data_IF_876831059937
#
_entry.id   IF_876831059937
#
_cell.length_a   1.000
_cell.length_b   1.000
_cell.length_c   1.000
_cell.angle_alpha   90.00
_cell.angle_beta   90.00
_cell.angle_gamma   90.00
#
_symmetry.space_group_name_H-M   'P 1'
#
loop_
_entity.id
_entity.type
_entity.pdbx_description
1 polymer ?
#
# COMPACT_ATOMS: atom_id res chain seq x y z
N UNK A 1 56.56 71.84 38.77
CA UNK A 1 55.63 72.16 39.47
C UNK A 1 54.67 71.11 39.97
N UNK A 2 55.09 71.00 41.24
CA UNK A 2 54.31 69.86 41.78
C UNK A 2 52.35 69.14 41.46
N UNK A 3 52.90 68.14 42.28
CA UNK A 3 52.05 67.39 43.29
C UNK A 3 50.48 66.91 42.67
N UNK A 4 50.19 65.79 43.10
CA UNK A 4 49.41 65.18 43.95
C UNK A 4 49.37 63.70 44.24
N UNK A 5 50.16 62.66 44.32
CA UNK A 5 49.77 61.50 45.08
C UNK A 5 48.22 61.55 45.39
N UNK A 6 47.33 60.41 44.81
CA UNK A 6 46.72 59.60 46.38
C UNK A 6 46.10 58.55 46.10
N UNK A 7 46.53 57.33 46.72
CA UNK A 7 45.89 56.33 47.10
C UNK A 7 44.34 56.01 46.87
N UNK A 8 43.91 54.94 46.35
CA UNK A 8 42.89 54.32 46.92
C UNK A 8 42.93 52.57 46.73
N UNK A 9 42.69 52.18 47.49
CA UNK A 9 42.10 50.97 48.03
C UNK A 9 41.62 49.91 46.52
N UNK A 10 42.10 48.57 46.81
CA UNK A 10 41.28 47.74 45.95
C UNK A 10 40.00 47.20 46.79
N UNK A 11 38.97 46.50 45.80
CA UNK A 11 38.32 45.79 45.29
C UNK A 11 38.25 44.71 44.54
N UNK A 12 38.72 43.50 45.17
CA UNK A 12 38.73 42.42 44.58
C UNK A 12 37.64 42.04 44.32
N UNK A 13 36.64 41.97 42.81
CA UNK A 13 35.74 41.48 42.48
C UNK A 13 35.80 40.01 42.46
N UNK A 14 35.34 38.88 42.97
CA UNK A 14 35.85 37.30 42.61
C UNK A 14 34.23 37.55 41.57
N UNK A 15 34.54 36.99 40.24
CA UNK A 15 33.70 36.35 40.07
C UNK A 15 33.81 35.23 40.04
N UNK A 16 31.92 34.49 40.36
CA UNK A 16 31.63 33.37 40.28
C UNK A 16 31.12 32.99 39.10
N UNK A 17 31.80 32.15 38.61
CA UNK A 17 31.63 31.89 37.07
C UNK A 17 30.50 30.50 37.56
N UNK A 18 29.07 30.91 37.54
CA UNK A 18 28.33 29.80 37.10
C UNK A 18 28.56 29.37 35.85
N UNK A 19 28.85 27.92 35.68
CA UNK A 19 28.41 26.96 34.88
C UNK A 19 27.11 26.68 34.79
N UNK A 20 26.49 27.06 33.43
CA UNK A 20 25.13 26.99 33.45
C UNK A 20 25.54 25.53 32.83
N UNK A 21 25.70 24.27 33.22
CA UNK A 21 25.14 22.96 32.47
C UNK A 21 23.94 23.10 31.89
N UNK A 22 24.30 23.43 30.18
CA UNK A 22 23.09 23.05 29.60
C UNK A 22 22.94 21.57 29.22
N UNK A 23 21.89 21.42 30.03
CA UNK A 23 21.72 19.84 29.58
C UNK A 23 20.68 19.59 28.43
N UNK A 24 21.34 19.28 27.49
CA UNK A 24 20.79 19.39 26.27
C UNK A 24 19.51 18.39 26.57
N UNK A 25 18.37 18.44 26.53
CA UNK A 25 17.40 17.70 25.80
C UNK A 25 17.15 17.14 24.57
N UNK A 26 17.88 15.42 24.59
CA UNK A 26 18.10 15.12 24.03
C UNK A 26 16.58 14.55 23.89
N UNK A 27 15.90 14.98 22.88
CA UNK A 27 14.10 14.78 22.71
C UNK A 27 14.52 13.14 22.35
N UNK A 28 13.73 12.75 23.97
CA UNK A 28 13.21 11.28 23.45
C UNK A 28 12.43 11.46 22.43
N UNK A 29 12.88 10.54 20.93
CA UNK A 29 11.97 10.35 20.12
C UNK A 29 11.00 9.70 20.60
N UNK A 30 9.70 9.85 20.41
CA UNK A 30 8.57 9.50 20.82
C UNK A 30 7.76 8.91 19.72
N UNK A 31 8.67 7.56 19.41
CA UNK A 31 8.45 6.30 18.53
C UNK A 31 7.41 5.91 18.93
N UNK A 32 6.04 5.80 18.52
CA UNK A 32 4.97 5.10 18.50
C UNK A 32 5.16 4.34 18.42
N UNK A 33 5.39 3.40 19.45
CA UNK A 33 4.96 2.28 19.59
C UNK A 33 3.71 1.45 19.06
N UNK A 34 3.74 0.62 18.23
CA UNK A 34 2.11 0.05 18.02
C UNK A 34 1.75 -0.46 18.63
N UNK A 35 0.52 -0.65 18.88
CA UNK A 35 0.12 -1.42 20.10
C UNK A 35 -0.88 -2.75 19.21
N UNK A 36 -1.44 -3.72 20.05
CA UNK A 36 -2.14 -4.85 19.51
C UNK A 36 -3.17 -4.32 18.79
N UNK A 37 -3.95 -4.40 17.67
CA UNK A 37 -5.44 -4.02 17.29
C UNK A 37 -6.51 -4.83 18.44
N UNK A 38 -7.30 -3.62 18.72
CA UNK A 38 -8.40 -3.87 19.37
C UNK A 38 -9.21 -4.97 18.62
N UNK A 39 -10.08 -5.92 19.25
CA UNK A 39 -11.22 -6.58 18.89
C UNK A 39 -12.27 -6.10 19.08
N UNK A 40 -13.43 -5.69 18.06
CA UNK A 40 -14.42 -5.06 18.46
C UNK A 40 -15.55 -5.76 17.32
N UNK A 41 -16.50 -5.47 17.91
CA UNK A 41 -18.11 -5.91 17.22
C UNK A 41 -18.20 -4.96 16.23
N UNK A 42 -17.74 -4.10 15.81
CA UNK A 42 -17.94 -3.20 14.88
C UNK A 42 -16.77 -3.22 13.75
N UNK A 43 -16.05 -3.93 13.76
CA UNK A 43 -14.41 -4.24 12.76
C UNK A 43 -15.29 -4.78 11.20
N UNK A 44 -16.42 -5.18 11.02
CA UNK A 44 -16.68 -5.10 9.56
C UNK A 44 -17.27 -3.94 9.24
N UNK A 45 -17.78 -2.94 9.97
CA UNK A 45 -17.75 -1.19 9.24
C UNK A 45 -16.49 -0.25 10.17
N UNK A 46 -15.18 -0.72 9.77
CA UNK A 46 -14.09 -0.02 9.75
C UNK A 46 -13.76 0.01 8.26
N UNK A 47 -13.02 0.45 8.05
CA UNK A 47 -12.46 0.87 6.76
C UNK A 47 -11.44 0.04 6.12
N UNK A 48 -11.94 -0.57 5.13
CA UNK A 48 -10.88 -1.63 4.45
C UNK A 48 -10.19 -1.39 3.04
N UNK A 49 -9.06 -0.89 2.93
CA UNK A 49 -8.15 -0.75 1.87
C UNK A 49 -7.88 -1.65 0.78
N UNK A 50 -7.40 -2.99 1.22
CA UNK A 50 -6.90 -4.04 0.46
C UNK A 50 -8.21 -5.78 0.96
N UNK A 51 -7.55 -6.05 -0.11
CA UNK A 51 -8.51 -7.55 -0.03
C UNK A 51 -7.84 -8.81 -1.02
N UNK A 52 -8.42 -9.95 -0.65
CA UNK A 52 -7.33 -11.01 -1.08
C UNK A 52 -7.85 -12.43 -0.76
N UNK A 53 -7.70 -13.44 -1.39
CA UNK A 53 -7.90 -14.63 -0.67
C UNK A 53 -7.01 -15.59 -0.62
N UNK A 54 -7.23 -16.17 0.09
CA UNK A 54 -6.61 -17.05 0.81
C UNK A 54 -6.80 -18.37 0.79
N UNK A 55 -7.15 -19.02 -0.70
CA UNK A 55 -7.60 -20.51 -0.99
C UNK A 55 -9.05 -20.39 -0.88
N UNK A 56 -10.25 -20.86 -0.54
CA UNK A 56 -11.60 -20.40 -0.54
C UNK A 56 -11.64 -19.14 0.18
N UNK A 57 -10.95 -19.09 1.33
CA UNK A 57 -11.27 -18.02 2.39
C UNK A 57 -11.00 -16.67 1.71
N UNK A 58 -11.65 -15.21 1.99
CA UNK A 58 -11.57 -14.32 1.98
C UNK A 58 -11.04 -13.16 3.16
N UNK A 59 -9.92 -12.54 2.66
CA UNK A 59 -8.97 -12.06 3.73
C UNK A 59 -9.18 -10.45 3.07
N UNK A 60 -9.58 -9.76 4.05
CA UNK A 60 -9.15 -7.97 4.22
C UNK A 60 -8.80 -6.88 5.13
N UNK A 61 -8.09 -6.29 5.09
CA UNK A 61 -7.42 -5.34 6.21
C UNK A 61 -7.97 -3.81 5.72
N UNK A 62 -7.53 -3.27 6.96
CA UNK A 62 -7.96 -1.82 6.96
C UNK A 62 -7.21 -1.14 8.16
N UNK A 63 -8.41 0.15 8.48
CA UNK A 63 -7.90 0.55 9.28
C UNK A 63 -7.94 0.28 10.74
N UNK A 64 -6.84 1.08 11.41
CA UNK A 64 -6.80 0.42 12.85
C UNK A 64 -5.98 -1.09 12.83
N UNK A 65 -5.79 -1.96 12.15
CA UNK A 65 -5.16 -2.94 12.04
C UNK A 65 -5.96 -4.49 12.04
N UNK A 66 -7.19 -3.75 12.13
CA UNK A 66 -8.10 -4.51 11.43
C UNK A 66 -8.10 -5.65 10.23
N UNK A 67 -8.30 -6.58 10.45
CA UNK A 67 -8.00 -8.09 9.99
C UNK A 67 -9.76 -8.81 9.59
N UNK A 68 -10.37 -8.69 8.37
CA UNK A 68 -11.38 -9.45 8.61
C UNK A 68 -11.35 -10.60 7.77
N UNK A 69 -12.14 -12.20 8.21
CA UNK A 69 -11.58 -13.17 7.58
C UNK A 69 -13.74 -13.67 7.36
N UNK A 70 -13.51 -14.02 5.70
CA UNK A 70 -14.48 -15.05 5.72
C UNK A 70 -14.71 -15.74 5.27
N UNK A 71 -15.45 -17.40 5.22
CA UNK A 71 -15.21 -18.62 5.25
C UNK A 71 -16.34 -19.04 4.02
N UNK A 72 -17.51 -17.99 3.97
CA UNK A 72 -18.75 -18.29 3.18
C UNK A 72 -18.98 -17.18 2.25
N UNK A 73 -17.47 -17.28 1.37
CA UNK A 73 -17.85 -16.30 0.36
C UNK A 73 -18.24 -14.86 0.60
N UNK A 74 -17.73 -14.17 1.55
CA UNK A 74 -18.16 -12.98 2.21
C UNK A 74 -19.92 -12.66 2.88
N UNK A 75 -20.39 -13.77 2.97
CA UNK A 75 -21.35 -13.71 3.47
C UNK A 75 -21.64 -13.53 4.88
N UNK A 76 -20.57 -13.61 5.70
CA UNK A 76 -20.43 -13.29 6.92
C UNK A 76 -19.34 -13.14 7.17
N UNK A 77 -18.48 -12.12 8.16
CA UNK A 77 -16.93 -12.11 8.40
C UNK A 77 -17.01 -11.88 10.27
N UNK A 78 -15.91 -12.33 10.43
CA UNK A 78 -15.40 -12.19 11.42
C UNK A 78 -14.02 -11.86 11.78
N UNK A 79 -13.62 -10.77 13.02
CA UNK A 79 -12.25 -10.27 13.06
C UNK A 79 -11.48 -11.45 13.36
N UNK A 80 -9.91 -10.91 12.86
CA UNK A 80 -8.59 -12.03 13.15
C UNK A 80 -8.32 -12.25 14.39
N UNK A 81 -8.15 -13.32 15.02
CA UNK A 81 -7.90 -13.53 16.58
C UNK A 81 -6.50 -12.33 17.38
N UNK A 82 -5.74 -12.58 16.38
CA UNK A 82 -5.00 -11.82 16.98
C UNK A 82 -4.29 -11.22 15.75
N UNK A 83 -3.69 -9.56 15.89
CA UNK A 83 -3.03 -8.07 15.37
C UNK A 83 -2.05 -7.88 15.98
N UNK A 84 -0.71 -7.71 15.85
CA UNK A 84 0.33 -7.59 16.88
C UNK A 84 0.47 -5.63 16.52
N UNK A 85 -0.36 -5.15 15.89
CA UNK A 85 -0.41 -3.92 15.83
C UNK A 85 -1.52 -3.04 15.15
N UNK A 86 -1.60 -1.64 15.62
CA UNK A 86 -2.75 -1.18 15.02
C UNK A 86 -2.75 0.42 14.36
N UNK A 87 -1.50 -0.14 13.57
CA UNK A 87 -1.51 0.55 12.45
C UNK A 87 -2.19 0.74 11.09
N UNK A 88 -2.60 1.30 10.51
CA UNK A 88 -3.58 1.03 9.04
C UNK A 88 -2.76 -0.05 8.39
N UNK A 89 -3.87 -0.80 7.68
CA UNK A 89 -3.25 -1.96 6.94
C UNK A 89 -3.88 -1.77 5.52
N UNK A 90 -2.89 -1.34 4.80
CA UNK A 90 -3.06 -0.98 3.11
C UNK A 90 -3.14 -1.89 2.01
N UNK A 91 -2.16 -2.53 2.20
CA UNK A 91 -1.94 -4.25 1.67
C UNK A 91 -1.88 -5.16 1.35
N UNK A 92 -2.16 -6.60 1.30
CA UNK A 92 -2.43 -8.04 1.42
C UNK A 92 -2.04 -8.48 0.41
N UNK A 93 -1.42 -9.79 0.60
CA UNK A 93 -0.91 -10.42 -0.48
C UNK A 93 -0.72 -12.26 0.27
N UNK A 94 -1.47 -13.25 -0.73
CA UNK A 94 -1.31 -14.52 0.09
C UNK A 94 -0.81 -15.34 -1.28
N UNK A 95 0.68 -16.23 -0.49
CA UNK A 95 1.20 -17.07 -1.78
C UNK A 95 0.56 -18.44 -2.06
N UNK A 96 -0.13 -18.86 -0.61
CA UNK A 96 -1.14 -20.31 -0.73
C UNK A 96 -2.05 -19.65 0.33
N UNK A 97 -2.70 -21.01 0.95
CA UNK A 97 -4.00 -20.90 1.82
C UNK A 97 -3.29 -20.35 3.46
N UNK A 98 -2.46 -20.54 3.56
CA UNK A 98 -1.84 -20.53 4.63
C UNK A 98 -0.89 -19.32 5.12
N UNK A 99 0.13 -18.77 4.18
CA UNK A 99 1.34 -18.32 3.83
C UNK A 99 0.46 -16.50 3.28
N UNK A 100 0.63 -15.63 4.05
CA UNK A 100 0.46 -14.11 3.90
C UNK A 100 0.91 -13.09 4.07
N UNK A 101 0.95 -11.79 3.58
CA UNK A 101 1.87 -11.08 4.24
C UNK A 101 0.65 -9.50 4.19
N UNK A 102 0.73 -9.07 4.99
CA UNK A 102 0.39 -7.66 4.98
C UNK A 102 0.92 -6.39 5.52
N UNK A 103 1.23 -5.61 5.04
CA UNK A 103 1.64 -3.68 4.92
C UNK A 103 1.07 -2.54 5.06
N UNK A 104 1.42 -1.90 5.88
CA UNK A 104 0.62 -0.24 5.99
C UNK A 104 2.05 0.79 6.44
N UNK A 105 1.09 1.57 7.09
CA UNK A 105 1.41 2.51 7.99
C UNK A 105 2.67 2.25 8.59
N UNK A 106 3.39 3.33 9.10
CA UNK A 106 5.00 2.95 10.00
C UNK A 106 5.97 1.85 8.98
N UNK A 107 5.92 2.07 8.05
CA UNK A 107 6.56 0.51 6.99
C UNK A 107 6.62 -0.88 7.63
N UNK A 108 4.67 -1.13 8.49
CA UNK A 108 4.60 -2.32 9.13
C UNK A 108 4.81 -3.51 7.94
N UNK A 109 5.37 -4.85 8.40
CA UNK A 109 4.96 -5.65 7.54
C UNK A 109 4.46 -6.69 8.53
N UNK A 110 3.65 -7.37 7.98
CA UNK A 110 2.79 -8.69 8.96
C UNK A 110 3.16 -9.66 8.34
N UNK A 111 3.25 -11.08 8.47
CA UNK A 111 3.37 -12.50 7.81
C UNK A 111 2.13 -13.12 9.33
N UNK A 112 1.30 -14.29 8.12
CA UNK A 112 0.61 -14.85 9.26
C UNK A 112 0.58 -16.29 8.25
N UNK A 113 1.05 -17.27 9.01
CA UNK A 113 1.35 -18.71 8.66
C UNK A 113 -0.10 -19.85 8.65
N UNK A 114 -1.46 -19.82 8.92
CA UNK A 114 -2.88 -19.81 9.56
C UNK A 114 -4.02 -19.17 8.81
N UNK A 115 -3.37 -18.81 7.68
CA UNK A 115 -4.29 -18.19 6.73
C UNK A 115 -5.53 -17.03 7.11
N UNK A 116 -4.62 -16.40 8.65
CA UNK A 116 -4.55 -14.63 8.36
C UNK A 116 -5.25 -14.66 9.78
N UNK A 117 -5.57 -16.04 10.32
CA UNK A 117 -5.72 -16.01 11.76
C UNK A 117 -5.10 -15.08 12.62
N UNK A 118 -4.36 -15.29 13.22
CA UNK A 118 -3.14 -14.82 13.38
C UNK A 118 -2.16 -14.45 12.90
N UNK A 119 -1.22 -13.11 13.40
CA UNK A 119 -0.41 -11.91 12.74
C UNK A 119 0.66 -12.01 13.27
N UNK A 120 2.13 -11.81 13.14
CA UNK A 120 3.47 -11.82 13.56
C UNK A 120 3.86 -10.47 12.90
N UNK A 121 4.76 -9.52 13.29
CA UNK A 121 5.87 -8.78 13.01
C UNK A 121 6.60 -9.20 12.47
N UNK A 122 6.94 -8.57 11.43
CA UNK A 122 8.16 -9.46 10.47
C UNK A 122 8.97 -7.73 10.38
N UNK A 123 8.57 -6.56 10.26
CA UNK A 123 9.13 -5.42 10.33
C UNK A 123 8.29 -4.11 11.04
N UNK A 124 8.86 -3.33 11.38
CA UNK A 124 8.38 -2.16 11.71
C UNK A 124 8.96 -0.89 12.04
N UNK A 125 9.07 0.55 11.13
CA UNK A 125 9.70 1.01 11.56
C UNK A 125 8.84 2.76 12.05
N UNK A 126 10.00 2.73 13.15
CA UNK A 126 9.31 3.63 14.05
C UNK A 126 9.80 5.21 14.13
N UNK A 127 11.00 5.13 13.68
CA UNK A 127 11.74 6.66 13.60
C UNK A 127 11.22 7.41 12.37
N UNK A 128 10.65 6.82 11.28
CA UNK A 128 9.77 7.67 10.35
C UNK A 128 8.65 6.71 9.63
N UNK A 129 7.56 7.73 9.86
CA UNK A 129 6.22 6.94 9.08
C UNK A 129 6.11 6.80 7.43
N UNK A 130 6.93 5.86 7.19
CA UNK A 130 7.04 6.14 5.78
C UNK A 130 6.52 4.69 5.11
N UNK A 131 5.20 4.44 4.77
CA UNK A 131 4.07 3.32 4.84
C UNK A 131 4.44 3.03 3.26
N UNK A 132 4.06 1.75 3.64
CA UNK A 132 4.23 0.77 2.81
C UNK A 132 2.58 0.89 2.08
N UNK A 133 2.09 0.45 0.90
CA UNK A 133 0.81 0.93 -0.26
C UNK A 133 0.34 -0.54 -0.78
N UNK A 134 1.20 -1.57 -0.69
CA UNK A 134 1.10 -2.68 -1.51
C UNK A 134 2.28 -3.66 -1.06
N UNK A 135 1.56 -5.24 -1.20
CA UNK A 135 2.82 -6.01 -0.84
C UNK A 135 2.54 -7.21 -2.20
N UNK A 136 3.09 -7.73 -2.81
CA UNK A 136 3.05 -8.95 -3.60
C UNK A 136 3.90 -10.34 -3.35
N UNK A 137 3.90 -11.33 -3.07
CA UNK A 137 4.47 -12.27 -3.07
C UNK A 137 4.10 -13.58 -4.29
N UNK A 138 4.94 -13.81 -4.67
CA UNK A 138 5.11 -15.00 -6.18
C UNK A 138 5.01 -16.30 -5.51
N UNK A 139 5.98 -16.57 -4.43
CA UNK A 139 5.34 -17.69 -3.44
C UNK A 139 6.23 -17.76 -2.08
N UNK A 140 6.00 -18.51 -1.06
CA UNK A 140 5.90 -18.16 -0.13
C UNK A 140 7.58 -17.78 0.58
N UNK A 141 8.79 -17.56 -0.78
CA UNK A 141 10.05 -16.75 -0.11
C UNK A 141 10.10 -15.75 -0.89
N UNK A 142 9.65 -15.38 -1.77
CA UNK A 142 9.91 -13.86 -2.74
C UNK A 142 8.81 -13.39 -2.46
N UNK A 143 9.23 -12.12 -1.93
CA UNK A 143 8.13 -10.85 -2.00
C UNK A 143 8.78 -9.50 -2.18
N UNK A 144 7.57 -8.85 -3.02
CA UNK A 144 8.36 -7.40 -3.08
C UNK A 144 7.31 -6.16 -2.07
N UNK A 145 7.59 -5.36 -1.96
CA UNK A 145 6.63 -4.37 -1.15
C UNK A 145 6.80 -2.92 -0.98
N UNK A 146 6.05 -2.28 -1.88
CA UNK A 146 6.31 -0.91 -2.35
C UNK A 146 5.39 0.43 -1.63
N UNK A 147 5.89 1.70 -1.77
CA UNK A 147 5.21 2.70 -1.00
C UNK A 147 5.55 4.05 -0.90
N UNK A 148 5.59 5.12 -0.11
CA UNK A 148 6.00 6.20 -0.17
C UNK A 148 7.52 6.40 -0.59
N UNK A 149 7.48 7.67 -1.67
CA UNK A 149 8.87 8.28 -1.66
C UNK A 149 9.60 7.08 -2.45
N UNK A 150 9.39 6.59 -3.71
CA UNK A 150 9.69 4.95 -4.31
C UNK A 150 10.64 4.25 -3.23
N UNK A 151 9.97 4.06 -2.01
CA UNK A 151 9.95 2.64 -1.00
C UNK A 151 9.61 1.38 -1.77
N UNK A 152 10.71 0.76 -2.25
CA UNK A 152 10.84 -0.60 -2.61
C UNK A 152 11.52 -1.60 -1.84
N UNK A 153 10.96 -2.48 -1.14
CA UNK A 153 11.54 -3.91 -0.23
C UNK A 153 11.27 -5.02 -1.20
N UNK A 154 12.22 -5.99 -0.53
CA UNK A 154 12.08 -7.17 -1.15
C UNK A 154 12.46 -8.06 -0.44
N UNK A 155 12.49 -9.27 -0.50
CA UNK A 155 12.65 -10.34 0.18
C UNK A 155 13.00 -11.59 -0.31
N UNK A 156 13.45 -12.65 -0.18
CA UNK A 156 14.04 -13.92 -0.78
C UNK A 156 13.82 -15.12 0.31
N UNK A 157 13.80 -14.77 1.51
CA UNK A 157 13.57 -15.68 2.40
C UNK A 157 12.15 -16.00 3.22
N UNK A 158 10.71 -15.07 2.59
CA UNK A 158 9.72 -15.19 3.52
C UNK A 158 9.03 -14.03 4.09
N UNK A 159 10.27 -12.98 4.17
CA UNK A 159 10.20 -11.90 5.18
C UNK A 159 10.86 -11.75 6.23
N UNK A 160 11.90 -12.87 6.31
CA UNK A 160 12.92 -12.83 7.67
C UNK A 160 13.54 -11.63 7.25
N UNK A 161 13.99 -11.57 6.06
CA UNK A 161 15.05 -10.25 5.87
C UNK A 161 14.37 -9.44 4.97
N UNK A 162 14.05 -7.99 4.78
CA UNK A 162 13.59 -7.04 3.80
C UNK A 162 14.80 -6.10 3.49
N UNK A 163 15.34 -6.04 2.16
CA UNK A 163 16.17 -5.34 1.21
C UNK A 163 15.38 -4.24 0.46
N UNK A 164 16.41 -3.23 0.81
CA UNK A 164 15.66 -1.67 -0.05
C UNK A 164 16.35 -1.93 -1.04
N UNK A 165 15.54 -2.18 -2.13
CA UNK A 165 15.97 -1.84 -4.10
C UNK A 165 16.04 -0.49 -4.35
N UNK A 166 16.88 0.04 -4.50
CA UNK A 166 17.28 1.81 -4.91
C UNK A 166 16.80 1.32 -6.56
N UNK A 167 15.95 2.25 -7.04
CA UNK A 167 15.26 2.51 -7.96
C UNK A 167 16.22 3.50 -9.43
N UNK A 168 16.46 3.63 -10.39
CA UNK A 168 16.77 4.49 -10.78
C UNK A 168 16.16 6.03 -11.19
N UNK A 169 16.51 6.96 -11.30
CA UNK A 169 16.12 8.10 -11.29
C UNK A 169 15.03 8.07 -12.76
N UNK A 170 13.23 8.43 -12.39
CA UNK A 170 12.50 8.00 -13.91
C UNK A 170 12.89 9.43 -14.88
N UNK A 171 12.80 8.19 -16.53
CA UNK A 171 13.45 9.00 -17.43
C UNK A 171 12.92 10.82 -17.40
N UNK A 172 13.23 11.58 -17.35
CA UNK A 172 13.83 13.04 -17.73
C UNK A 172 13.39 13.58 -15.78
N UNK A 173 13.67 12.31 -15.05
CA UNK A 173 13.61 13.15 -13.80
C UNK A 173 15.14 12.79 -13.21
N UNK A 174 15.39 13.69 -11.75
CA UNK A 174 16.88 13.60 -11.00
C UNK A 174 16.18 12.61 -10.01
N UNK A 175 15.33 12.21 -9.67
CA UNK A 175 15.34 11.23 -8.32
C UNK A 175 14.37 10.40 -8.20
N UNK A 176 14.44 9.71 -7.73
CA UNK A 176 12.94 8.56 -7.63
C UNK A 176 12.16 8.93 -6.50
N UNK A 177 11.66 9.67 -6.42
CA UNK A 177 10.65 9.92 -5.09
C UNK A 177 9.12 9.68 -5.43
N UNK A 178 8.83 9.04 -6.38
CA UNK A 178 7.06 8.45 -6.82
C UNK A 178 6.83 7.85 -5.66
N UNK A 179 4.99 8.06 -5.79
CA UNK A 179 4.55 7.59 -4.52
C UNK A 179 4.42 6.22 -5.13
N UNK A 180 4.90 4.53 -5.21
CA UNK A 180 4.56 3.71 -5.61
C UNK A 180 3.09 3.04 -5.27
N UNK A 181 2.58 2.70 -5.50
CA UNK A 181 0.79 2.76 -5.34
C UNK A 181 0.40 0.81 -5.37
N UNK A 182 0.75 0.52 -5.86
CA UNK A 182 0.12 -1.18 -6.40
C UNK A 182 1.26 -1.73 -7.05
N UNK A 183 1.71 -3.32 -6.56
CA UNK A 183 2.47 -4.02 -6.67
C UNK A 183 1.38 -5.53 -7.33
N UNK A 184 1.86 -5.81 -8.79
CA UNK A 184 0.71 -7.17 -9.33
C UNK A 184 2.04 -7.98 -9.89
N UNK A 185 1.65 -9.25 -10.04
CA UNK A 185 2.77 -10.11 -11.02
C UNK A 185 1.43 -10.32 -12.57
N UNK A 186 1.96 -11.03 -13.31
CA UNK A 186 1.44 -11.58 -14.93
C UNK A 186 2.12 -12.91 -14.55
N UNK A 187 0.96 -13.65 -15.16
CA UNK A 187 1.65 -15.01 -15.05
C UNK A 187 2.73 -16.32 -15.85
N UNK A 188 3.73 -14.98 -16.32
CA UNK A 188 5.04 -15.17 -16.31
C UNK A 188 6.08 -15.18 -14.89
N UNK A 189 5.47 -14.95 -14.12
CA UNK A 189 6.18 -14.18 -12.92
C UNK A 189 6.45 -12.50 -12.78
N UNK A 190 6.81 -11.71 -14.25
CA UNK A 190 6.97 -10.49 -14.20
C UNK A 190 6.54 -9.92 -13.13
N UNK A 191 6.94 -9.12 -12.50
CA UNK A 191 6.31 -7.95 -11.55
C UNK A 191 6.05 -6.19 -11.98
N UNK A 192 5.18 -6.13 -12.08
CA UNK A 192 4.85 -4.77 -12.34
C UNK A 192 4.06 -3.85 -11.44
N UNK A 193 4.77 -2.91 -10.80
CA UNK A 193 4.52 -1.48 -10.12
C UNK A 193 4.35 -0.55 -10.41
N UNK A 194 3.10 0.16 -10.23
CA UNK A 194 2.63 1.54 -10.49
C UNK A 194 2.60 2.62 -9.79
N UNK A 195 2.33 3.80 -9.62
CA UNK A 195 2.48 5.30 -8.87
C UNK A 195 2.29 5.88 -9.86
N UNK A 196 2.74 7.22 -8.88
CA UNK A 196 2.48 8.42 -9.52
C UNK A 196 3.07 8.88 -11.16
N UNK A 197 2.57 10.19 -11.49
CA UNK A 197 2.69 10.65 -12.58
C UNK A 197 3.10 9.92 -13.60
N UNK A 198 2.44 8.42 -14.15
CA UNK A 198 2.07 7.61 -15.29
C UNK A 198 2.96 6.19 -14.72
N UNK A 199 3.69 6.55 -13.65
CA UNK A 199 5.23 5.45 -13.74
C UNK A 199 4.49 3.95 -13.50
N UNK A 200 5.03 2.93 -14.39
CA UNK A 200 5.18 1.62 -14.44
C UNK A 200 6.34 1.15 -14.63
N UNK A 201 6.99 0.91 -13.41
CA UNK A 201 8.19 -0.24 -13.38
C UNK A 201 7.74 -2.16 -13.94
N UNK A 202 8.28 -2.51 -14.69
CA UNK A 202 9.03 -4.15 -14.35
C UNK A 202 10.11 -4.46 -14.55
N UNK A 203 10.01 -5.88 -13.65
CA UNK A 203 11.08 -6.72 -12.89
C UNK A 203 10.92 -7.92 -13.93
N UNK A 204 11.41 -8.99 -14.27
CA UNK A 204 11.65 -10.09 -15.18
C UNK A 204 12.48 -10.93 -13.95
N UNK A 205 13.22 -10.35 -12.88
CA UNK A 205 13.90 -10.80 -12.43
C UNK A 205 13.47 -11.00 -10.47
N UNK A 206 12.61 -11.20 -10.17
CA UNK A 206 12.25 -11.29 -8.72
C UNK A 206 11.89 -10.12 -8.23
N UNK A 207 11.94 -9.26 -8.66
CA UNK A 207 12.37 -7.84 -8.39
C UNK A 207 13.30 -7.17 -7.69
N UNK A 208 14.60 -8.03 -8.62
CA UNK A 208 16.17 -7.17 -8.22
C UNK A 208 16.33 -6.33 -8.83
N UNK A 209 16.31 -6.13 -10.05
CA UNK A 209 15.89 -4.80 -10.96
C UNK A 209 14.83 -4.17 -11.75
N UNK A 210 14.86 -2.94 -12.19
CA UNK A 210 13.51 -2.59 -12.31
C UNK A 210 13.92 -1.61 -13.41
N UNK A 211 13.01 -1.30 -14.97
CA UNK A 211 12.52 -0.98 -15.95
C UNK A 211 11.41 -0.35 -15.80
N UNK A 212 11.93 1.37 -16.20
CA UNK A 212 10.58 2.18 -16.01
C UNK A 212 9.89 1.95 -17.65
N UNK A 213 8.54 1.26 -18.14
CA UNK A 213 7.73 1.87 -19.08
C UNK A 213 6.89 2.58 -19.33
N UNK A 214 7.08 3.35 -20.30
CA UNK A 214 6.60 4.34 -20.66
C UNK A 214 5.09 4.70 -21.40
N UNK A 215 3.70 5.49 -20.62
CA UNK A 215 2.59 5.48 -20.34
C UNK A 215 2.14 6.19 -21.32
N UNK A 216 2.59 7.74 -21.21
CA UNK A 216 2.72 8.94 -21.95
C UNK A 216 1.69 9.50 -20.86
N UNK A 217 0.88 8.93 -19.95
CA UNK A 217 0.20 9.74 -18.78
C UNK A 217 0.85 10.51 -17.68
N UNK A 218 0.48 11.32 -17.24
CA UNK A 218 1.04 12.37 -16.30
C UNK A 218 0.45 12.20 -14.68
N UNK A 219 -0.69 11.57 -14.53
CA UNK A 219 -1.78 11.30 -13.79
C UNK A 219 -0.69 10.19 -12.92
N UNK A 220 -1.73 9.72 -11.48
CA UNK A 220 -1.37 8.51 -11.29
C UNK A 220 -2.16 7.27 -11.06
N UNK A 221 -1.36 5.91 -11.12
CA UNK A 221 -1.76 4.70 -11.50
C UNK A 221 -2.03 4.40 -9.81
N UNK A 222 -3.47 4.09 -9.33
CA UNK A 222 -3.56 3.46 -8.01
C UNK A 222 -4.03 2.04 -8.37
N UNK A 223 -3.74 1.61 -9.43
CA UNK A 223 -4.24 -0.35 -9.04
C UNK A 223 -3.85 -0.55 -10.70
N UNK A 224 -3.52 -2.07 -10.37
CA UNK A 224 -3.08 -3.12 -11.53
C UNK A 224 -3.44 -4.07 -11.45
N UNK A 225 -3.56 -5.05 -12.72
CA UNK A 225 -3.63 -6.38 -12.92
C UNK A 225 -3.24 -6.75 -14.20
N UNK A 226 -2.90 -8.40 -14.04
CA UNK A 226 -3.16 -9.08 -15.06
C UNK A 226 -4.15 -10.13 -15.62
N UNK A 227 -4.49 -10.04 -16.89
CA UNK A 227 -5.59 -10.44 -17.25
C UNK A 227 -5.07 -12.29 -17.31
N UNK A 228 -6.03 -13.08 -17.48
CA UNK A 228 -5.82 -15.15 -18.02
C UNK A 228 -4.83 -14.70 -19.40
N UNK A 229 -5.35 -13.76 -20.20
CA UNK A 229 -4.74 -14.05 -21.73
C UNK A 229 -3.51 -12.87 -21.93
N UNK A 230 -2.84 -13.00 -20.65
CA UNK A 230 -1.42 -11.81 -20.55
C UNK A 230 -1.56 -10.50 -20.55
N UNK A 231 -2.82 -10.00 -20.84
CA UNK A 231 -3.22 -8.55 -21.07
C UNK A 231 -3.07 -7.59 -19.60
N UNK A 232 -2.33 -6.39 -19.59
CA UNK A 232 -2.26 -5.77 -18.42
C UNK A 232 -3.05 -4.78 -18.39
N UNK A 233 -3.57 -4.32 -17.19
CA UNK A 233 -4.52 -3.05 -17.40
C UNK A 233 -3.81 -2.06 -16.04
N UNK A 234 -4.13 -1.10 -16.20
CA UNK A 234 -3.35 0.08 -15.28
C UNK A 234 -4.67 1.50 -14.49
N UNK A 235 -5.24 1.60 -13.61
CA UNK A 235 -6.23 2.48 -13.55
C UNK A 235 -5.60 3.51 -12.62
N UNK A 236 -6.33 4.97 -12.40
CA UNK A 236 -6.19 5.35 -11.35
C UNK A 236 -6.61 6.54 -11.28
N UNK A 237 -6.21 7.21 -11.20
CA UNK A 237 -7.34 9.31 -11.23
C UNK A 237 -7.73 9.17 -12.49
N UNK A 238 -9.19 10.14 -12.33
CA UNK A 238 -10.01 10.80 -12.90
C UNK A 238 -10.63 9.59 -14.24
N UNK A 239 -10.56 8.40 -13.93
CA UNK A 239 -10.95 7.34 -14.42
C UNK A 239 -10.30 6.72 -15.74
N UNK A 240 -8.69 7.14 -15.47
CA UNK A 240 -7.58 6.91 -16.41
C UNK A 240 -7.74 5.04 -16.13
N UNK A 241 -7.88 4.54 -17.05
CA UNK A 241 -7.49 3.42 -17.65
C UNK A 241 -6.75 3.28 -19.04
N UNK A 242 -5.08 2.28 -18.68
CA UNK A 242 -4.67 2.08 -19.83
C UNK A 242 -4.46 0.58 -19.78
N UNK A 243 -4.58 -0.16 -21.32
CA UNK A 243 -4.29 -1.50 -21.58
C UNK A 243 -2.73 -1.57 -22.21
N UNK A 244 -2.35 -2.90 -21.47
CA UNK A 244 -1.26 -3.51 -22.68
C UNK A 244 -1.48 -4.79 -23.01
N UNK A 245 -1.07 -5.30 -24.56
CA UNK A 245 -0.96 -6.65 -24.71
C UNK A 245 0.33 -7.11 -25.12
N UNK A 246 1.45 -6.22 -24.80
CA UNK A 246 2.81 -6.84 -25.22
C UNK A 246 3.82 -6.58 -23.80
N UNK A 247 3.14 -7.37 -22.97
CA UNK A 247 4.04 -7.17 -21.62
C UNK A 247 4.31 -5.94 -21.23
N UNK A 248 3.23 -4.81 -21.33
CA UNK A 248 3.55 -3.56 -20.82
C UNK A 248 4.97 -2.83 -22.01
N UNK A 249 5.39 -3.03 -22.74
CA UNK A 249 5.89 -2.64 -23.92
C UNK A 249 5.47 -1.09 -24.54
N UNK A 250 4.34 -1.25 -24.43
CA UNK A 250 3.10 -0.01 -25.05
C UNK A 250 2.04 -0.16 -24.61
N UNK A 251 1.07 0.85 -24.03
CA UNK A 251 -0.67 0.85 -23.59
C UNK A 251 -1.16 2.06 -24.12
N UNK A 252 -2.12 1.90 -24.11
CA UNK A 252 -3.07 2.52 -24.87
C UNK A 252 -4.68 2.83 -23.98
N UNK A 253 -4.47 4.01 -24.00
CA UNK A 253 -5.74 4.59 -22.96
C UNK A 253 -6.96 4.11 -23.69
N UNK A 254 -8.00 3.14 -22.60
CA UNK A 254 -9.44 3.17 -22.87
C UNK A 254 -10.21 3.90 -22.29
N UNK A 255 -11.35 4.26 -22.67
CA UNK A 255 -12.13 5.07 -22.81
C UNK A 255 -13.02 4.29 -21.55
N UNK A 256 -13.12 4.95 -20.46
CA UNK A 256 -14.10 4.51 -19.34
C UNK A 256 -15.63 4.83 -19.43
N UNK A 257 -15.81 6.29 -19.99
CA UNK A 257 -16.97 6.86 -20.00
C UNK A 257 -17.18 7.64 -18.52
N UNK A 258 -16.63 7.52 -17.52
CA UNK A 258 -16.31 7.99 -16.28
C UNK A 258 -15.21 9.24 -15.96
N UNK A 259 -15.27 10.06 -14.95
CA UNK A 259 -13.84 11.13 -14.54
C UNK A 259 -13.91 10.28 -12.79
N UNK A 260 -14.33 9.88 -12.79
CA UNK A 260 -14.29 8.98 -11.25
C UNK A 260 -13.40 8.05 -11.07
N UNK A 261 -12.32 8.09 -9.27
CA UNK A 261 -11.64 7.59 -9.50
C UNK A 261 -11.08 6.11 -9.64
N UNK A 262 -10.77 5.34 -10.04
CA UNK A 262 -10.13 3.99 -9.92
C UNK A 262 -9.57 3.58 -8.85
N UNK A 263 -9.73 3.06 -8.06
CA UNK A 263 -9.23 2.35 -6.76
C UNK A 263 -8.76 0.86 -7.10
N UNK A 264 -9.30 -0.05 -7.25
CA UNK A 264 -9.01 -1.09 -7.63
C UNK A 264 -9.64 -1.85 -9.17
N UNK A 265 -8.72 -2.92 -9.43
CA UNK A 265 -8.76 -3.51 -10.94
C UNK A 265 -8.90 -5.45 -10.17
N UNK A 266 -9.63 -5.78 -10.75
CA UNK A 266 -10.22 -7.06 -10.38
C UNK A 266 -10.33 -8.03 -11.52
N UNK A 267 -10.01 -9.30 -12.10
CA UNK A 267 -10.16 -10.01 -13.15
C UNK A 267 -10.92 -11.11 -12.00
N UNK A 268 -11.76 -11.18 -12.71
CA UNK A 268 -12.84 -12.64 -12.66
C UNK A 268 -12.62 -13.50 -13.92
N UNK A 269 -13.27 -14.71 -13.72
CA UNK A 269 -13.04 -15.78 -14.81
C UNK A 269 -13.57 -15.20 -15.86
N UNK A 270 -13.83 -14.45 -16.28
CA UNK A 270 -14.95 -13.92 -17.58
C UNK A 270 -14.98 -12.71 -17.94
N UNK A 271 -14.70 -12.10 -17.07
CA UNK A 271 -14.52 -10.14 -17.17
C UNK A 271 -13.61 -9.76 -16.03
N UNK A 272 -13.59 -8.31 -16.53
CA UNK A 272 -12.87 -7.47 -15.54
C UNK A 272 -13.59 -6.47 -14.45
N UNK A 273 -13.36 -6.46 -13.62
CA UNK A 273 -14.28 -5.63 -12.22
C UNK A 273 -13.35 -4.55 -12.10
N UNK A 274 -13.47 -3.73 -12.27
CA UNK A 274 -13.10 -2.38 -11.69
C UNK A 274 -13.90 -1.91 -10.68
N UNK A 275 -13.72 -0.95 -9.59
CA UNK A 275 -14.32 -0.21 -8.79
C UNK A 275 -13.93 1.28 -8.26
N UNK A 276 -14.51 1.95 -7.44
CA UNK A 276 -13.87 3.46 -7.45
C UNK A 276 -14.55 4.62 -6.64
N UNK A 277 -14.06 5.80 -6.47
CA UNK A 277 -14.68 6.84 -5.90
C UNK A 277 -16.09 6.96 -6.23
N UNK A 278 -17.18 7.70 -5.31
CA UNK A 278 -18.38 8.43 -5.87
C UNK A 278 -19.02 6.93 -6.26
N UNK A 279 -18.94 5.41 -5.59
CA UNK A 279 -19.71 4.26 -6.08
C UNK A 279 -19.71 3.94 -7.45
N UNK A 280 -18.51 4.33 -7.89
CA UNK A 280 -17.91 3.72 -9.67
C UNK A 280 -17.81 2.51 -9.56
N UNK A 281 -18.52 1.30 -10.53
CA UNK A 281 -17.98 -0.08 -10.75
C UNK A 281 -18.55 0.16 -12.61
N UNK A 282 -17.20 -0.04 -12.80
CA UNK A 282 -16.95 -0.36 -14.39
C UNK A 282 -16.90 -1.86 -15.05
N UNK A 283 -17.30 -2.48 -15.98
CA UNK A 283 -17.22 -4.46 -15.87
C UNK A 283 -17.13 -4.20 -17.56
N UNK A 284 -16.10 -4.83 -17.39
CA UNK A 284 -15.44 -5.57 -18.99
C UNK A 284 -15.85 -6.75 -19.18
N UNK A 285 -16.18 -7.17 -20.37
CA UNK A 285 -16.37 -8.80 -20.95
C UNK A 285 -15.33 -8.82 -22.40
N UNK A 286 -14.47 -8.13 -22.66
CA UNK A 286 -13.71 -7.90 -23.77
C UNK A 286 -12.29 -7.67 -23.37
N UNK A 287 -11.72 -8.43 -22.48
CA UNK A 287 -10.69 -8.17 -22.14
C UNK A 287 -9.86 -6.76 -21.57
N UNK A 288 -11.12 -5.80 -21.90
CA UNK A 288 -10.02 -4.43 -20.78
C UNK A 288 -10.19 -3.85 -22.23
N UNK A 289 -10.83 -3.94 -23.42
CA UNK A 289 -10.72 -3.16 -24.57
C UNK A 289 -12.45 -1.95 -23.90
N UNK A 290 -13.35 -2.48 -23.47
CA UNK A 290 -14.15 -1.63 -23.61
C UNK A 290 -14.75 -1.62 -22.06
N UNK A 291 -15.44 -0.66 -21.38
CA UNK A 291 -15.79 -0.67 -20.19
C UNK A 291 -17.29 -0.04 -20.05
N UNK A 292 -18.18 -0.64 -19.59
CA UNK A 292 -19.68 -0.34 -19.15
C UNK A 292 -19.60 0.30 -17.42
N UNK A 293 -19.93 1.11 -17.58
CA UNK A 293 -19.74 2.47 -16.45
C UNK A 293 -21.36 2.20 -15.46
N UNK A 294 -20.90 2.22 -14.58
CA UNK A 294 -22.41 2.31 -13.64
C UNK A 294 -21.48 2.67 -11.96
N UNK A 295 -22.88 3.41 -11.68
CA UNK A 295 -22.96 4.50 -10.81
C UNK A 295 -23.45 4.32 -9.22
N UNK A 296 -23.43 3.34 -8.57
CA UNK A 296 -24.38 3.09 -7.20
C UNK A 296 -25.04 4.58 -6.72
N UNK A 297 -26.36 4.36 -6.61
CA UNK A 297 -27.52 5.17 -6.25
C UNK A 297 -27.08 5.98 -4.76
N UNK A 298 -25.96 5.73 -3.96
CA UNK A 298 -25.96 5.83 -2.95
C UNK A 298 -24.48 6.73 -2.53
N UNK A 299 -23.68 6.48 -4.03
CA UNK A 299 -22.58 7.54 -4.56
C UNK A 299 -20.92 6.55 -3.00
N UNK A 300 -21.43 5.90 -2.76
CA UNK A 300 -20.46 5.02 -1.60
C UNK A 300 -19.67 4.90 -1.88
N UNK A 301 -18.24 5.55 -1.68
CA UNK A 301 -16.78 5.69 -2.60
C UNK A 301 -16.43 4.37 -2.31
N UNK A 302 -15.86 3.28 -2.89
CA UNK A 302 -15.47 1.85 -3.03
C UNK A 302 -13.78 2.07 -2.52
N UNK A 303 -13.42 1.15 -1.73
CA UNK A 303 -11.56 1.10 -1.66
C UNK A 303 -11.14 -0.16 -2.29
N UNK A 304 -11.94 -1.32 -2.19
CA UNK A 304 -11.42 -2.23 -2.58
C UNK A 304 -12.59 -3.78 -2.90
N UNK A 305 -12.53 -4.65 -3.81
CA UNK A 305 -13.43 -5.26 -4.26
C UNK A 305 -12.28 -7.15 -4.12
N UNK A 306 -13.33 -7.61 -3.76
CA UNK A 306 -12.66 -9.15 -4.16
C UNK A 306 -13.78 -10.08 -4.93
N UNK A 307 -13.32 -10.76 -5.83
CA UNK A 307 -14.38 -11.93 -6.58
C UNK A 307 -14.53 -12.80 -5.83
N UNK A 308 -15.66 -13.69 -5.60
CA UNK A 308 -15.91 -14.45 -5.05
C UNK A 308 -16.29 -16.32 -5.50
N UNK A 309 -16.89 -15.61 -7.06
CA UNK A 309 -17.34 -17.10 -7.94
C UNK A 309 -17.04 -15.86 -9.17
N UNK A 310 -17.38 -16.22 -10.24
CA UNK A 310 -17.63 -15.97 -11.83
C UNK A 310 -18.44 -14.62 -11.66
N UNK A 311 -19.58 -14.74 -10.97
CA UNK A 311 -20.65 -13.78 -11.11
C UNK A 311 -20.68 -12.70 -10.21
N UNK A 312 -20.19 -13.28 -9.12
CA UNK A 312 -20.14 -11.94 -7.60
C UNK A 312 -18.47 -11.46 -7.05
N UNK A 313 -18.87 -10.46 -6.30
CA UNK A 313 -18.05 -9.51 -5.74
C UNK A 313 -18.01 -9.17 -4.82
N UNK A 314 -17.30 -9.23 -3.34
CA UNK A 314 -17.58 -8.34 -2.52
C UNK A 314 -16.94 -6.71 -2.94
N UNK A 315 -17.77 -6.05 -2.07
CA UNK A 315 -16.76 -4.60 -2.11
C UNK A 315 -16.72 -3.83 -0.83
N UNK A 316 -15.97 -3.28 -0.96
CA UNK A 316 -15.35 -2.86 0.42
C UNK A 316 -15.28 -0.92 0.61
N UNK A 317 -15.87 -0.06 1.20
CA UNK A 317 -15.51 1.00 1.28
C UNK A 317 -15.25 1.73 2.49
N UNK A 318 -15.02 2.76 2.63
CA UNK A 318 -14.52 3.54 4.15
C UNK A 318 -15.69 3.35 5.31
N UNK A 319 -16.95 2.62 5.30
CA UNK A 319 -17.30 2.23 5.86
C UNK A 319 -17.68 0.40 6.55
N UNK A 320 -16.59 0.16 5.74
CA UNK A 320 -16.39 -1.60 6.02
C UNK A 320 -17.05 -2.08 4.64
N UNK A 321 -17.57 -3.26 5.14
CA UNK A 321 -18.18 -4.20 4.09
C UNK A 321 -19.13 -3.85 3.17
N UNK A 322 -19.76 -3.82 2.42
CA UNK A 322 -20.84 -3.00 1.44
C UNK A 322 -21.92 -4.29 0.97
N UNK A 323 -23.45 -3.64 1.42
CA UNK A 323 -24.01 -4.90 1.16
C UNK A 323 -24.73 -4.77 -0.15
N UNK A 324 -24.79 -6.21 -0.66
CA UNK A 324 -25.23 -6.57 -1.95
C UNK A 324 -26.35 -5.49 -2.44
N UNK A 325 -26.36 -4.91 -3.40
CA UNK A 325 -27.52 -4.11 -3.77
C UNK A 325 -28.46 -4.94 -5.03
#
# INVERSE_FOLDING_TARGET
MMKKYQMMLGATAILAASTVTLQGWAAEGTGVVPHVAERSASASRSMILATTQAGQRLVAVGDRGVVLLSEDQGSSWRQASKVPVNATLTGVSFADERNGWAVGHWGVILHTDDGGETWTSQRVETSEDRPLFAVHFSDAQHGTAVGLWSLLLRTADGGKTWDKVSLPPPPNDTRADRNLMHVFADRRGELFVVGERGTVLRSADHGLTWTYRPTGYRGSFWSGAALADGTLLVAGLRGSLYRSTDGGDSWHKVDTGTQSSITAVVPLADRVLAVGLDGLTLESRDAGVSFEARQRPDRLSLTAAVGTDPNHAVFFSRAGIVAPQ
#
